data_IF_268983172821
#
_entry.id   IF_268983172821
#
_cell.length_a   1.000
_cell.length_b   1.000
_cell.length_c   1.000
_cell.angle_alpha   90.00
_cell.angle_beta   90.00
_cell.angle_gamma   90.00
#
_symmetry.space_group_name_H-M   'P 1'
#
loop_
_entity.id
_entity.type
_entity.pdbx_description
1 polymer ?
#
# COMPACT_ATOMS: atom_id res chain seq x y z
N UNK A 1 -6.71 4.36 33.73
CA UNK A 1 -6.49 2.74 33.37
C UNK A 1 -5.94 2.44 32.21
N UNK A 2 -5.30 1.26 31.94
CA UNK A 2 -4.66 0.57 31.12
C UNK A 2 -5.36 2.02 29.70
N UNK A 3 -6.53 1.72 29.99
CA UNK A 3 -7.41 2.00 28.15
C UNK A 3 -7.35 3.33 28.59
N UNK A 4 -7.12 4.40 29.39
CA UNK A 4 -6.71 5.65 29.17
C UNK A 4 -5.63 5.45 28.58
N UNK A 5 -4.69 5.47 28.66
CA UNK A 5 -3.36 5.52 28.52
C UNK A 5 -3.16 5.24 26.80
N UNK A 6 -3.77 4.12 26.86
CA UNK A 6 -4.09 3.45 25.03
C UNK A 6 -4.81 4.31 24.28
N UNK A 7 -5.77 5.08 24.91
CA UNK A 7 -6.62 6.02 23.89
C UNK A 7 -5.71 6.99 23.60
N UNK A 8 -4.72 7.48 24.87
CA UNK A 8 -4.16 8.66 24.68
C UNK A 8 -3.03 9.05 23.49
N UNK A 9 -1.96 7.66 23.26
CA UNK A 9 -1.53 7.35 22.60
C UNK A 9 -1.47 7.21 21.04
N UNK A 10 -3.04 6.97 20.93
CA UNK A 10 -3.68 6.95 19.55
C UNK A 10 -4.60 8.40 18.75
N UNK A 11 -4.27 9.56 19.30
CA UNK A 11 -4.75 10.75 19.49
C UNK A 11 -3.95 11.41 19.44
N UNK A 12 -2.69 11.55 19.63
CA UNK A 12 -1.38 12.61 20.00
C UNK A 12 -0.26 11.97 19.46
N UNK A 13 -0.16 12.06 17.96
CA UNK A 13 1.32 11.30 17.79
C UNK A 13 3.03 12.18 17.95
N UNK A 14 3.59 10.78 17.82
CA UNK A 14 4.95 11.77 18.16
C UNK A 14 5.42 11.90 16.74
N UNK A 15 5.79 13.22 16.60
CA UNK A 15 5.98 14.18 15.39
C UNK A 15 7.96 13.48 15.52
N UNK A 16 8.38 12.59 14.05
CA UNK A 16 9.56 12.17 13.78
C UNK A 16 10.37 13.53 13.07
N UNK A 17 11.16 14.46 13.09
CA UNK A 17 11.83 14.98 12.27
C UNK A 17 12.68 14.34 11.61
N UNK A 18 13.03 14.14 10.75
CA UNK A 18 14.17 13.69 10.01
C UNK A 18 15.19 14.56 9.73
N UNK A 19 14.92 15.80 9.61
CA UNK A 19 15.84 16.52 9.38
C UNK A 19 16.58 16.90 10.79
N UNK A 20 16.26 16.94 11.67
CA UNK A 20 17.53 16.92 13.06
C UNK A 20 17.81 15.54 13.39
N UNK A 21 19.08 15.91 13.06
CA UNK A 21 20.35 14.80 13.45
C UNK A 21 20.27 14.42 15.47
N UNK A 22 19.45 13.98 15.58
CA UNK A 22 18.91 13.60 16.86
C UNK A 22 19.13 11.95 16.95
N UNK A 23 20.53 11.33 17.11
CA UNK A 23 21.11 10.08 17.15
C UNK A 23 20.96 9.19 17.65
N UNK A 24 19.51 9.28 18.16
CA UNK A 24 18.58 8.36 19.30
C UNK A 24 16.93 9.18 18.58
N UNK A 25 16.25 8.52 18.33
CA UNK A 25 14.40 8.08 18.06
C UNK A 25 13.78 7.75 19.65
N UNK A 26 14.25 8.49 21.17
CA UNK A 26 13.13 8.13 21.95
C UNK A 26 12.52 8.27 21.65
N UNK A 27 11.19 7.54 21.25
CA UNK A 27 10.38 7.40 20.98
C UNK A 27 9.39 6.29 22.03
N UNK A 28 8.87 7.16 23.08
CA UNK A 28 8.70 7.17 24.29
C UNK A 28 7.49 6.25 24.58
N UNK A 29 6.76 6.28 23.30
CA UNK A 29 5.25 5.28 23.10
C UNK A 29 5.37 4.27 22.32
N UNK A 30 6.77 4.16 21.62
CA UNK A 30 7.30 2.42 21.39
C UNK A 30 6.42 1.47 21.89
N UNK A 31 6.16 0.33 21.14
CA UNK A 31 5.86 -1.04 21.66
C UNK A 31 6.75 -1.99 21.10
N UNK A 32 7.51 -2.69 22.34
CA UNK A 32 8.45 -3.81 21.47
C UNK A 32 7.56 -4.72 21.55
N UNK A 33 8.39 -5.90 20.72
CA UNK A 33 7.36 -7.08 20.44
C UNK A 33 6.17 -7.00 20.12
N UNK A 34 5.92 -5.97 19.30
CA UNK A 34 5.04 -5.33 18.16
C UNK A 34 5.02 -5.03 16.62
N UNK A 35 4.51 -5.84 15.91
CA UNK A 35 4.45 -5.59 14.20
C UNK A 35 4.49 -3.70 14.33
N UNK A 36 5.33 -3.43 13.21
CA UNK A 36 4.99 -2.11 12.28
C UNK A 36 4.16 -1.77 11.36
N UNK A 37 3.58 -0.91 11.33
CA UNK A 37 2.59 -0.75 10.11
C UNK A 37 2.93 0.89 9.35
N UNK A 38 3.33 1.06 8.51
CA UNK A 38 4.04 2.55 7.90
C UNK A 38 2.95 2.74 6.65
N UNK A 39 2.34 3.73 6.72
CA UNK A 39 1.62 4.24 5.69
C UNK A 39 2.12 5.50 5.00
N UNK A 40 2.20 5.45 3.74
CA UNK A 40 3.14 6.11 2.72
C UNK A 40 1.93 6.92 1.94
N UNK A 41 1.64 8.08 1.54
CA UNK A 41 0.71 8.88 1.07
C UNK A 41 1.29 8.77 -0.58
N UNK A 42 0.26 9.41 -1.54
CA UNK A 42 1.01 9.61 -2.73
C UNK A 42 1.20 11.21 -3.55
N UNK A 43 1.47 11.33 -4.67
CA UNK A 43 1.98 12.54 -5.48
C UNK A 43 0.53 13.64 -4.76
N UNK A 44 0.83 15.00 -4.27
CA UNK A 44 -0.48 15.86 -4.40
C UNK A 44 -0.73 15.08 -2.65
N UNK A 45 -0.77 14.48 -2.10
CA UNK A 45 -1.46 14.35 -0.86
C UNK A 45 -0.33 14.23 0.18
N UNK A 46 -1.17 14.40 1.41
CA UNK A 46 -0.64 14.53 2.76
C UNK A 46 -0.98 13.79 3.94
N UNK A 47 -0.47 13.96 5.36
CA UNK A 47 -1.12 13.47 6.56
C UNK A 47 -2.60 13.94 6.63
N UNK A 48 -3.22 15.64 5.95
CA UNK A 48 -4.17 15.35 6.47
C UNK A 48 -5.16 15.22 6.10
N UNK A 49 -5.01 14.20 5.04
CA UNK A 49 -5.89 13.70 3.84
C UNK A 49 -6.67 12.42 5.20
N UNK A 50 -8.20 12.49 5.09
CA UNK A 50 -8.93 11.49 6.42
C UNK A 50 -8.53 10.54 6.18
N UNK A 51 -8.52 9.28 4.94
CA UNK A 51 -8.04 7.96 4.96
C UNK A 51 -6.77 8.05 5.39
N UNK A 52 -5.67 8.46 5.89
CA UNK A 52 -4.26 8.36 6.46
C UNK A 52 -4.96 7.84 7.71
N UNK A 53 -5.37 8.48 8.26
CA UNK A 53 -6.10 8.85 9.42
C UNK A 53 -7.09 7.30 9.99
N UNK A 54 -7.66 7.80 8.86
CA UNK A 54 -9.01 6.55 8.84
C UNK A 54 -8.53 5.19 8.77
N UNK A 55 -7.44 5.18 7.46
CA UNK A 55 -6.74 3.88 7.86
C UNK A 55 -5.39 3.81 9.01
N UNK A 56 -4.85 4.37 9.61
CA UNK A 56 -3.70 4.48 10.68
C UNK A 56 -5.16 3.53 12.15
N UNK A 57 -6.35 4.07 12.29
CA UNK A 57 -7.38 3.80 13.12
C UNK A 57 -7.72 2.33 12.64
N UNK A 58 -8.36 1.82 11.57
CA UNK A 58 -8.77 0.75 11.28
C UNK A 58 -7.24 0.08 11.45
N UNK A 59 -6.23 0.15 11.20
CA UNK A 59 -4.66 -0.86 11.78
C UNK A 59 -4.64 -1.55 13.16
N UNK A 60 -4.96 0.23 13.75
CA UNK A 60 -4.93 -0.23 15.78
C UNK A 60 -5.79 -0.84 16.17
N UNK A 61 -7.19 -0.77 15.21
CA UNK A 61 -8.83 -1.51 15.90
C UNK A 61 -8.51 -3.05 15.66
N UNK A 62 -7.47 -3.61 14.46
CA UNK A 62 -7.58 -4.52 14.15
C UNK A 62 -6.13 -5.46 14.74
N UNK A 63 -5.09 -4.74 15.14
CA UNK A 63 -4.19 -5.58 15.57
C UNK A 63 -3.38 -4.67 16.47
N UNK A 64 -2.75 -4.66 17.51
CA UNK A 64 -1.88 -4.30 18.49
C UNK A 64 -0.38 -4.22 17.82
N UNK A 65 -0.37 -3.23 16.72
CA UNK A 65 0.73 -2.52 16.11
C UNK A 65 1.25 -1.23 16.57
N UNK A 66 2.86 -0.53 15.33
CA UNK A 66 3.18 0.54 16.19
C UNK A 66 2.59 0.85 14.72
N UNK A 67 2.27 2.07 14.23
CA UNK A 67 1.84 2.42 13.20
C UNK A 67 2.63 4.06 13.19
N UNK A 68 3.57 4.26 11.67
CA UNK A 68 4.17 5.21 11.14
C UNK A 68 3.53 6.29 10.43
N UNK A 69 3.04 7.07 10.06
CA UNK A 69 2.42 7.80 8.92
C UNK A 69 3.36 8.62 8.66
N UNK A 70 3.97 8.47 7.23
CA UNK A 70 5.13 9.42 6.41
C UNK A 70 4.52 10.73 5.26
N UNK A 71 4.96 11.54 6.15
CA UNK A 71 4.60 12.87 5.90
C UNK A 71 5.41 13.39 4.87
N UNK A 72 5.76 13.25 3.55
CA UNK A 72 6.38 13.40 2.59
C UNK A 72 6.35 14.86 1.90
N UNK A 73 4.98 15.35 2.16
CA UNK A 73 4.29 16.35 1.19
C UNK A 73 4.88 17.65 1.07
N UNK A 74 6.18 17.74 1.22
CA UNK A 74 7.25 18.93 0.99
C UNK A 74 7.93 18.16 0.03
N UNK A 75 7.95 17.04 -0.37
CA UNK A 75 8.63 16.54 -1.56
C UNK A 75 7.70 16.39 -3.05
N UNK A 76 6.11 15.52 -1.94
CA UNK A 76 5.28 15.36 -3.06
C UNK A 76 4.28 16.39 -3.85
N UNK A 77 3.90 17.05 -2.74
CA UNK A 77 3.18 18.69 -3.42
C UNK A 77 3.44 19.66 -4.87
N UNK A 78 5.28 19.15 -5.25
CA UNK A 78 5.73 19.48 -6.42
C UNK A 78 4.45 19.85 -7.45
N UNK A 79 4.36 20.57 -8.78
CA UNK A 79 3.94 20.45 -9.28
C UNK A 79 4.68 19.83 -10.78
N UNK A 80 5.87 19.84 -10.73
CA UNK A 80 6.48 18.60 -11.23
C UNK A 80 6.75 17.20 -11.08
N UNK A 81 5.91 16.26 -11.53
CA UNK A 81 5.51 14.76 -11.39
C UNK A 81 6.84 14.24 -11.28
N UNK A 82 7.96 14.68 -12.09
CA UNK A 82 9.47 14.32 -12.49
C UNK A 82 9.96 14.10 -10.92
N UNK A 83 9.82 15.42 -10.43
CA UNK A 83 10.77 15.65 -9.03
C UNK A 83 9.88 14.84 -8.55
N UNK A 84 8.75 14.51 -8.36
CA UNK A 84 8.04 14.41 -7.09
C UNK A 84 8.26 12.59 -7.14
N UNK A 85 8.48 12.01 -8.62
CA UNK A 85 8.61 10.59 -8.81
C UNK A 85 9.80 10.41 -8.29
N UNK A 86 10.99 11.18 -8.50
CA UNK A 86 12.66 11.41 -7.98
C UNK A 86 12.66 10.83 -6.39
N UNK A 87 12.21 12.04 -5.81
CA UNK A 87 11.41 12.43 -4.33
C UNK A 87 11.39 10.62 -3.73
N UNK A 88 10.30 9.98 -4.20
CA UNK A 88 9.90 8.95 -3.35
C UNK A 88 10.94 7.81 -3.51
N UNK A 89 12.17 7.57 -4.17
CA UNK A 89 12.93 6.78 -3.92
C UNK A 89 13.96 7.86 -3.08
N UNK A 90 14.43 8.86 -2.35
CA UNK A 90 14.81 9.51 -1.20
C UNK A 90 13.93 9.31 0.19
N UNK A 91 12.66 8.96 0.15
CA UNK A 91 11.96 8.69 0.87
C UNK A 91 11.81 6.89 1.41
N UNK A 92 12.32 6.14 0.30
CA UNK A 92 12.49 4.84 0.69
C UNK A 92 13.65 4.92 1.41
N UNK A 93 14.68 5.57 1.14
CA UNK A 93 15.93 4.99 2.02
C UNK A 93 16.00 5.88 3.08
N UNK A 94 15.06 7.19 3.29
CA UNK A 94 14.84 7.13 4.72
C UNK A 94 14.17 6.46 5.60
N UNK A 95 12.73 5.86 5.14
CA UNK A 95 12.34 4.47 5.64
C UNK A 95 13.04 3.51 6.15
N UNK A 96 14.29 3.06 4.87
CA UNK A 96 15.07 2.21 5.32
C UNK A 96 16.14 2.68 6.77
N UNK A 97 16.57 3.76 6.76
CA UNK A 97 17.55 4.12 7.63
C UNK A 97 16.92 4.35 9.12
N UNK A 98 15.75 4.09 9.17
CA UNK A 98 14.54 4.73 10.26
C UNK A 98 14.23 3.57 10.55
N UNK A 99 14.05 2.31 9.93
CA UNK A 99 13.55 1.03 10.51
C UNK A 99 14.72 0.58 10.94
N UNK A 100 16.10 0.53 10.47
CA UNK A 100 17.47 -0.25 11.03
C UNK A 100 17.29 0.33 11.99
N UNK A 101 17.46 1.81 12.62
CA UNK A 101 17.64 2.69 13.77
C UNK A 101 16.55 1.99 14.82
N UNK A 102 15.30 1.91 14.27
CA UNK A 102 14.31 1.23 15.09
C UNK A 102 14.61 -0.21 15.90
N UNK A 103 15.32 -0.84 14.61
CA UNK A 103 15.23 -2.79 14.63
C UNK A 103 16.51 -2.31 15.77
N UNK A 104 17.70 -1.71 16.02
CA UNK A 104 18.53 -1.62 16.31
C UNK A 104 18.39 -1.31 17.92
N UNK A 105 17.48 -0.21 17.91
CA UNK A 105 17.35 0.17 19.25
C UNK A 105 16.23 -0.46 20.23
N UNK A 106 15.19 -0.95 19.28
CA UNK A 106 13.76 -1.51 20.15
C UNK A 106 13.48 -3.05 19.47
N UNK A 107 14.32 -4.12 18.87
CA UNK A 107 14.77 -5.38 18.51
C UNK A 107 13.57 -5.34 17.37
N UNK A 108 13.43 -4.14 17.10
CA UNK A 108 11.92 -4.84 16.00
C UNK A 108 12.49 -5.58 14.88
N UNK A 109 11.59 -6.99 14.70
CA UNK A 109 12.13 -7.77 13.62
C UNK A 109 11.63 -7.20 12.01
N UNK A 110 12.48 -7.59 11.41
CA UNK A 110 12.21 -7.30 9.50
C UNK A 110 11.01 -7.64 9.00
N UNK A 111 10.57 -8.93 9.24
CA UNK A 111 9.74 -10.05 8.80
C UNK A 111 8.21 -9.70 9.56
N UNK A 112 8.36 -8.59 10.57
CA UNK A 112 6.59 -7.70 11.12
C UNK A 112 6.60 -6.67 10.55
N UNK A 113 7.36 -5.75 9.89
CA UNK A 113 7.19 -4.73 9.23
C UNK A 113 6.44 -4.53 8.05
N UNK A 114 5.09 -4.02 7.74
CA UNK A 114 4.06 -3.78 6.28
C UNK A 114 4.26 -2.74 6.16
N UNK A 115 4.79 -2.30 4.90
CA UNK A 115 4.55 -1.11 4.79
C UNK A 115 3.45 -0.92 3.38
N UNK A 116 2.30 0.20 3.39
CA UNK A 116 1.18 0.15 2.96
C UNK A 116 1.45 1.65 2.03
N UNK A 117 1.47 1.51 0.68
CA UNK A 117 2.00 2.79 0.02
C UNK A 117 0.90 3.16 -1.30
N UNK A 118 0.44 4.01 -1.10
CA UNK A 118 -0.60 4.13 -2.06
C UNK A 118 0.06 5.35 -3.48
N UNK A 119 0.02 4.66 -4.91
CA UNK A 119 0.21 6.22 -5.96
C UNK A 119 1.89 6.00 -5.97
N UNK A 120 2.55 6.99 -5.85
CA UNK A 120 4.01 7.00 -5.67
C UNK A 120 4.80 6.65 -4.46
N UNK A 121 3.74 6.69 -3.30
CA UNK A 121 4.14 5.93 -1.93
C UNK A 121 4.10 4.57 -2.16
N UNK A 122 3.40 3.54 -2.94
CA UNK A 122 3.93 2.61 -3.04
C UNK A 122 5.27 2.12 -3.26
N UNK A 123 5.64 3.32 -4.91
CA UNK A 123 7.21 2.96 -4.99
C UNK A 123 8.28 3.36 -4.24
N UNK A 124 7.96 4.22 -3.48
CA UNK A 124 8.95 4.49 -2.04
C UNK A 124 8.74 3.23 -0.79
N UNK A 125 7.96 2.30 -0.72
CA UNK A 125 7.31 1.39 0.03
C UNK A 125 8.37 0.18 -0.89
N UNK A 126 8.74 0.24 -2.11
CA UNK A 126 9.36 -0.47 -2.94
C UNK A 126 10.90 -0.34 -2.84
N UNK A 127 11.40 1.09 -2.73
CA UNK A 127 13.04 1.40 -2.32
C UNK A 127 13.36 1.41 -0.92
N UNK A 128 12.01 1.21 -0.25
CA UNK A 128 12.52 1.12 1.06
C UNK A 128 12.66 -0.35 1.08
N UNK A 129 11.69 -1.22 0.53
CA UNK A 129 12.16 -2.46 1.03
C UNK A 129 13.89 -2.76 0.34
N UNK A 130 14.17 -2.47 -0.57
CA UNK A 130 15.22 -2.68 -1.67
C UNK A 130 16.37 -1.93 -0.74
N UNK A 131 16.37 -1.02 -0.17
CA UNK A 131 17.74 -0.45 0.49
C UNK A 131 17.57 -1.31 1.76
N UNK A 132 17.06 -1.56 2.36
CA UNK A 132 16.36 -2.08 3.21
C UNK A 132 17.12 -3.59 3.40
N UNK A 133 17.28 -4.48 2.29
CA UNK A 133 17.81 -5.57 2.27
C UNK A 133 18.91 -4.66 1.79
N UNK A 134 19.32 -4.72 0.98
CA UNK A 134 20.86 -3.96 0.97
C UNK A 134 21.55 -3.62 1.47
N UNK A 135 21.32 -3.33 2.72
CA UNK A 135 22.14 -3.09 4.43
C UNK A 135 22.03 -3.78 5.20
N UNK A 136 20.65 -4.87 5.36
CA UNK A 136 20.98 -5.51 6.38
C UNK A 136 20.84 -6.80 5.53
N UNK A 137 20.83 -7.48 4.54
CA UNK A 137 20.69 -9.16 3.69
C UNK A 137 19.19 -9.51 4.37
N UNK A 138 18.03 -8.53 4.97
CA UNK A 138 17.16 -8.98 5.36
C UNK A 138 15.66 -8.42 4.49
N UNK A 139 14.70 -8.80 4.26
CA UNK A 139 13.84 -8.39 3.32
C UNK A 139 12.29 -8.15 4.09
N UNK A 140 12.41 -6.84 4.64
CA UNK A 140 10.71 -6.61 5.23
C UNK A 140 9.20 -7.89 5.01
N UNK A 141 8.73 -7.76 5.89
CA UNK A 141 7.52 -8.61 5.67
C UNK A 141 6.66 -8.28 4.68
N UNK A 142 5.94 -7.46 4.90
CA UNK A 142 5.18 -7.12 3.70
C UNK A 142 5.24 -5.44 3.18
N UNK A 143 4.94 -5.42 1.78
CA UNK A 143 4.58 -4.12 0.73
C UNK A 143 3.27 -4.46 0.43
N UNK A 144 2.18 -3.51 0.79
CA UNK A 144 1.15 -3.61 0.23
C UNK A 144 0.89 -2.61 -0.64
N UNK A 145 0.77 -2.55 -2.01
CA UNK A 145 0.94 -1.39 -3.17
C UNK A 145 -0.32 -0.96 -3.59
N UNK A 146 -0.95 -0.07 -3.42
CA UNK A 146 -1.99 0.08 -3.47
C UNK A 146 -2.04 1.45 -4.82
N UNK A 147 -2.38 1.10 -6.34
CA UNK A 147 -2.94 1.44 -6.95
C UNK A 147 -1.77 2.30 -7.58
N UNK A 148 -0.07 1.50 -7.66
CA UNK A 148 1.13 2.17 -7.80
C UNK A 148 1.33 3.16 -9.05
N UNK A 149 2.24 4.08 -9.25
CA UNK A 149 1.12 5.59 -10.09
C UNK A 149 2.79 4.92 -11.92
N UNK A 150 1.99 4.82 -12.47
CA UNK A 150 2.83 4.10 -14.21
C UNK A 150 3.94 5.22 -14.65
N UNK A 151 3.59 6.74 -14.38
CA UNK A 151 4.64 7.44 -15.38
C UNK A 151 5.93 7.43 -14.64
N UNK A 152 6.90 6.70 -15.67
CA UNK A 152 8.46 6.68 -15.30
C UNK A 152 8.63 5.52 -14.49
N UNK A 153 7.74 4.74 -14.36
CA UNK A 153 8.17 3.94 -13.52
C UNK A 153 7.84 1.88 -14.22
N UNK A 154 6.67 2.52 -15.19
CA UNK A 154 6.28 1.09 -16.48
C UNK A 154 8.15 0.97 -16.82
N UNK A 155 8.40 -0.10 -16.97
CA UNK A 155 9.15 -0.91 -17.70
C UNK A 155 10.56 -0.39 -17.59
N UNK A 156 10.78 0.80 -16.44
CA UNK A 156 12.17 1.28 -15.93
C UNK A 156 12.86 0.45 -15.00
N UNK A 157 12.28 -0.69 -14.51
CA UNK A 157 13.25 -1.35 -13.69
C UNK A 157 13.26 -0.68 -12.53
N UNK A 158 12.79 -0.01 -12.09
CA UNK A 158 12.88 0.76 -10.66
C UNK A 158 11.63 0.98 -9.96
N UNK A 159 10.48 0.42 -10.51
CA UNK A 159 8.81 0.03 -10.01
C UNK A 159 9.06 -0.82 -8.56
N UNK A 160 8.63 -0.45 -7.93
CA UNK A 160 7.69 -1.90 -6.90
C UNK A 160 8.08 -3.15 -7.61
N UNK A 161 8.59 -4.24 -6.86
CA UNK A 161 8.89 -5.21 -7.17
C UNK A 161 8.35 -7.07 -6.45
N UNK A 162 8.34 -7.36 -6.42
CA UNK A 162 8.11 -9.04 -5.54
C UNK A 162 9.43 -9.02 -5.17
N UNK A 163 10.29 -8.56 -5.61
CA UNK A 163 11.61 -8.95 -4.79
C UNK A 163 12.02 -7.68 -3.51
N UNK A 164 10.88 -6.93 -3.03
CA UNK A 164 11.59 -5.94 -2.56
C UNK A 164 10.93 -6.05 -0.79
N UNK A 165 10.19 -7.02 -0.61
CA UNK A 165 9.31 -7.87 0.44
C UNK A 165 9.33 -9.58 0.51
N UNK A 166 9.47 -9.99 1.65
CA UNK A 166 8.82 -11.30 1.92
C UNK A 166 7.24 -11.61 1.42
N UNK A 167 6.56 -10.62 1.39
CA UNK A 167 5.39 -10.89 0.51
C UNK A 167 4.82 -9.30 0.29
N UNK A 168 4.38 -9.22 -1.58
CA UNK A 168 4.27 -7.92 -2.21
C UNK A 168 2.88 -8.17 -2.42
N UNK A 169 2.07 -7.55 -2.32
CA UNK A 169 0.33 -7.27 -2.88
C UNK A 169 -0.23 -6.32 -3.36
N UNK A 170 -0.12 -6.25 -4.64
CA UNK A 170 -0.34 -4.62 -5.16
C UNK A 170 -2.51 -4.87 -5.85
N UNK A 171 -2.85 -3.94 -5.48
CA UNK A 171 -4.49 -3.24 -6.22
C UNK A 171 -4.22 -2.50 -7.16
N UNK A 172 -4.43 -3.08 -8.24
CA UNK A 172 -4.83 -1.98 -9.22
C UNK A 172 -6.31 -1.59 -9.61
N UNK A 173 -6.40 0.11 -10.11
CA UNK A 173 -7.99 0.50 -9.54
C UNK A 173 -7.70 1.53 -10.82
N UNK A 174 -6.92 1.95 -11.44
CA UNK A 174 -6.76 3.08 -12.30
C UNK A 174 -5.99 2.67 -13.89
N UNK A 175 -6.10 1.38 -14.03
CA UNK A 175 -5.17 1.60 -15.25
C UNK A 175 -5.82 1.87 -16.64
N UNK A 176 -4.69 2.67 -17.39
CA UNK A 176 -5.02 2.89 -18.18
C UNK A 176 -6.12 2.39 -19.87
N UNK A 177 -7.26 2.97 -19.78
CA UNK A 177 -7.94 1.92 -21.23
C UNK A 177 -7.48 2.49 -22.24
N UNK A 178 -7.34 0.97 -23.07
CA UNK A 178 -6.81 0.90 -24.54
C UNK A 178 -6.91 2.08 -25.54
N UNK A 179 -7.84 2.78 -25.47
CA UNK A 179 -8.31 3.42 -26.55
C UNK A 179 -8.32 4.67 -25.89
N UNK A 180 -8.33 5.02 -24.62
CA UNK A 180 -8.78 6.60 -23.83
C UNK A 180 -7.45 6.75 -23.04
N UNK A 181 -6.41 6.60 -22.91
CA UNK A 181 -4.68 6.87 -22.35
C UNK A 181 -5.25 8.02 -21.42
N UNK A 182 -5.68 7.62 -20.14
CA UNK A 182 -5.82 8.58 -19.07
C UNK A 182 -5.76 7.68 -17.36
N UNK A 183 -5.38 6.65 -17.64
CA UNK A 183 -5.03 6.03 -16.13
C UNK A 183 -3.68 6.32 -15.58
N UNK A 184 -4.27 6.44 -14.14
CA UNK A 184 -2.72 6.79 -13.59
C UNK A 184 -2.14 5.57 -12.45
N UNK A 185 -2.77 4.00 -12.57
CA UNK A 185 -2.13 3.02 -11.76
C UNK A 185 -1.53 2.12 -12.92
N UNK A 186 -0.34 1.32 -12.75
CA UNK A 186 0.49 0.37 -13.66
C UNK A 186 -0.28 -0.44 -13.76
N UNK A 187 -0.24 -1.14 -15.54
CA UNK A 187 -1.27 -2.05 -15.16
C UNK A 187 -0.45 -3.40 -15.06
N UNK A 188 1.06 -3.44 -15.73
CA UNK A 188 2.03 -4.83 -15.14
C UNK A 188 1.90 -5.38 -13.67
N UNK A 189 1.58 -6.71 -13.63
CA UNK A 189 1.65 -7.49 -12.54
C UNK A 189 2.96 -7.16 -11.89
N UNK A 190 3.64 -6.69 -10.62
CA UNK A 190 4.35 -6.37 -10.07
C UNK A 190 4.80 -6.67 -8.51
N UNK A 191 3.89 -7.46 -7.82
CA UNK A 191 3.71 -8.52 -6.54
C UNK A 191 3.88 -9.97 -6.73
N UNK A 192 3.96 -10.42 -5.62
CA UNK A 192 3.81 -11.64 -5.57
C UNK A 192 2.25 -11.92 -6.07
N UNK A 193 1.51 -10.94 -5.79
CA UNK A 193 -0.15 -11.57 -6.10
C UNK A 193 -0.50 -9.48 -6.43
N UNK A 194 -1.44 -9.84 -7.67
CA UNK A 194 -2.01 -8.60 -8.23
C UNK A 194 -2.86 -8.46 -8.81
N UNK A 195 -4.06 -8.17 -7.55
CA UNK A 195 -5.47 -8.00 -7.89
C UNK A 195 -6.02 -6.78 -8.55
N UNK A 196 -6.44 -7.13 -9.58
CA UNK A 196 -7.69 -6.25 -10.51
C UNK A 196 -9.33 -5.99 -9.90
N UNK A 197 -9.28 -5.74 -9.08
CA UNK A 197 -11.07 -5.48 -9.45
C UNK A 197 -11.75 -4.56 -10.42
N UNK A 198 -12.42 -5.22 -11.08
CA UNK A 198 -13.26 -4.73 -12.15
C UNK A 198 -12.45 -4.53 -12.89
N UNK A 199 -12.01 -5.46 -13.31
CA UNK A 199 -10.55 -5.44 -14.14
C UNK A 199 -9.35 -4.03 -14.25
N UNK A 200 -9.54 -3.64 -13.19
CA UNK A 200 -8.36 -2.90 -13.04
C UNK A 200 -8.47 -1.22 -13.44
N UNK A 201 -9.35 -1.19 -14.32
CA UNK A 201 -9.46 0.42 -15.09
C UNK A 201 -10.74 0.55 -14.51
N UNK A 202 -11.80 0.98 -14.99
CA UNK A 202 -12.70 1.84 -14.76
C UNK A 202 -13.33 1.51 -13.28
N UNK A 203 -13.65 1.64 -11.75
CA UNK A 203 -14.07 1.28 -10.93
C UNK A 203 -15.59 1.97 -10.57
N UNK A 204 -16.64 1.06 -10.12
CA UNK A 204 -18.09 1.30 -10.10
C UNK A 204 -18.25 2.41 -9.28
N UNK A 205 -18.95 3.35 -9.46
CA UNK A 205 -19.56 4.17 -8.72
C UNK A 205 -18.35 5.95 -9.62
N UNK A 206 -17.42 5.54 -10.31
CA UNK A 206 -16.61 6.34 -10.40
C UNK A 206 -16.87 7.10 -11.75
N UNK A 207 -16.79 8.28 -12.15
CA UNK A 207 -17.50 9.02 -13.52
C UNK A 207 -16.01 8.36 -14.37
N UNK A 208 -16.34 8.71 -16.39
CA UNK A 208 -15.39 8.81 -16.90
C UNK A 208 -14.15 9.77 -16.93
N UNK A 209 -15.03 10.69 -16.26
CA UNK A 209 -13.72 12.02 -16.01
C UNK A 209 -12.55 12.20 -14.59
N UNK A 210 -13.33 11.44 -13.53
CA UNK A 210 -12.95 11.27 -12.02
C UNK A 210 -11.18 9.63 -12.19
N UNK A 211 -10.82 10.00 -12.93
CA UNK A 211 -9.58 9.30 -12.13
C UNK A 211 -8.78 9.35 -10.85
N UNK A 212 -9.22 10.12 -10.70
CA UNK A 212 -8.72 10.15 -9.00
C UNK A 212 -9.68 9.58 -8.13
N UNK A 213 -11.02 8.82 -8.63
CA UNK A 213 -11.55 8.28 -7.78
C UNK A 213 -11.54 7.39 -7.99
N UNK A 214 -11.32 6.17 -9.40
CA UNK A 214 -10.31 5.27 -9.72
C UNK A 214 -9.22 4.87 -8.80
N UNK A 215 -8.53 5.77 -8.55
CA UNK A 215 -6.73 5.81 -8.26
C UNK A 215 -7.18 5.53 -6.79
N UNK A 216 -7.76 6.35 -6.20
CA UNK A 216 -8.18 6.25 -4.51
C UNK A 216 -9.01 5.05 -4.19
N UNK A 217 -10.30 4.17 -5.01
CA UNK A 217 -10.68 3.32 -4.59
C UNK A 217 -9.66 2.19 -4.10
N UNK A 218 -8.25 2.10 -4.67
CA UNK A 218 -7.43 0.96 -3.91
C UNK A 218 -7.39 1.38 -2.62
N UNK A 219 -7.18 2.20 -2.06
CA UNK A 219 -7.33 2.75 -0.64
C UNK A 219 -8.16 2.37 0.12
N UNK A 220 -9.83 2.45 -0.29
CA UNK A 220 -10.92 2.30 0.05
C UNK A 220 -11.16 0.87 0.02
N UNK A 221 -10.65 -0.25 -0.65
CA UNK A 221 -11.04 -1.25 -0.64
C UNK A 221 -9.94 -1.91 0.38
N UNK A 222 -8.89 -1.63 0.30
CA UNK A 222 -7.78 -1.63 0.96
C UNK A 222 -8.37 -1.93 2.76
N UNK A 223 -8.57 -0.66 2.91
CA UNK A 223 -9.73 0.02 4.44
C UNK A 223 -10.83 -0.74 4.49
N UNK A 224 -11.67 -1.25 3.71
CA UNK A 224 -13.03 -1.74 3.93
C UNK A 224 -12.50 -3.84 4.28
N UNK A 225 -11.58 -3.53 3.37
CA UNK A 225 -11.23 -5.06 4.24
C UNK A 225 -10.49 -5.37 5.36
N UNK A 226 -10.29 -4.59 5.92
CA UNK A 226 -9.76 -4.48 7.60
C UNK A 226 -11.32 -4.52 8.48
N UNK A 227 -11.75 -3.37 7.97
CA UNK A 227 -13.22 -2.90 9.16
C UNK A 227 -14.47 -3.72 8.72
N UNK A 228 -14.79 -4.40 7.45
CA UNK A 228 -15.87 -5.38 7.43
C UNK A 228 -15.53 -6.64 7.82
N UNK A 229 -16.19 -7.48 8.54
CA UNK A 229 -15.72 -8.97 8.81
C UNK A 229 -17.07 -9.43 9.14
N UNK A 230 -17.99 -9.18 7.96
CA UNK A 230 -19.02 -9.91 7.39
C UNK A 230 -19.20 -10.04 5.59
N UNK A 231 -18.12 -9.70 4.87
CA UNK A 231 -17.39 -9.59 3.90
C UNK A 231 -16.31 -9.37 3.55
N UNK A 232 -15.91 -10.48 2.36
CA UNK A 232 -14.27 -10.82 2.13
C UNK A 232 -14.21 -10.26 0.74
N UNK A 233 -13.27 -9.84 0.21
CA UNK A 233 -12.96 -9.53 -1.33
C UNK A 233 -12.26 -10.85 -1.67
N UNK A 234 -13.17 -11.62 -2.12
CA UNK A 234 -12.51 -12.88 -2.45
C UNK A 234 -12.09 -12.79 -4.18
N UNK A 235 -10.98 -13.24 -4.63
CA UNK A 235 -10.84 -13.16 -5.69
C UNK A 235 -10.60 -14.29 -6.25
N UNK A 236 -10.53 -14.64 -8.03
CA UNK A 236 -9.82 -15.84 -8.76
C UNK A 236 -9.05 -15.35 -9.16
N UNK A 237 -8.23 -16.84 -9.45
CA UNK A 237 -7.17 -16.23 -10.65
C UNK A 237 -7.33 -15.85 -12.08
N UNK A 238 -6.67 -15.16 -13.03
CA UNK A 238 -7.28 -14.72 -14.38
C UNK A 238 -5.68 -14.94 -14.84
N UNK A 239 -5.56 -14.69 -16.46
CA UNK A 239 -4.38 -14.56 -16.76
C UNK A 239 -4.30 -13.08 -17.74
N UNK A 240 -3.23 -12.91 -17.43
CA UNK A 240 -3.10 -11.20 -18.30
C UNK A 240 -3.85 -11.11 -19.55
N UNK A 241 -4.14 -12.39 -20.19
CA UNK A 241 -4.76 -11.76 -21.85
C UNK A 241 -6.27 -11.79 -21.07
N UNK A 242 -6.35 -12.91 -20.43
CA UNK A 242 -7.96 -12.91 -20.11
C UNK A 242 -8.61 -11.36 -19.38
N UNK A 243 -7.69 -11.10 -18.37
CA UNK A 243 -7.62 -9.69 -18.01
C UNK A 243 -8.03 -8.24 -19.07
N UNK A 244 -6.71 -8.27 -20.09
CA UNK A 244 -7.11 -7.33 -21.01
C UNK A 244 -8.24 -7.42 -21.79
N UNK A 245 -8.43 -8.70 -22.39
CA UNK A 245 -9.98 -8.57 -23.15
C UNK A 245 -11.17 -8.34 -22.44
N UNK A 246 -11.64 -8.42 -20.98
CA UNK A 246 -12.50 -8.09 -20.53
C UNK A 246 -13.39 -9.45 -20.37
N UNK A 247 -12.47 -10.85 -20.53
CA UNK A 247 -13.51 -12.26 -20.55
C UNK A 247 -14.06 -12.34 -19.12
N UNK A 248 -15.30 -11.81 -19.41
CA UNK A 248 -16.21 -12.09 -18.37
C UNK A 248 -16.16 -13.43 -17.41
N UNK A 249 -15.54 -14.37 -17.88
CA UNK A 249 -15.63 -15.36 -16.98
C UNK A 249 -13.75 -15.51 -16.13
N UNK A 250 -13.11 -14.82 -16.85
CA UNK A 250 -11.46 -14.24 -16.53
C UNK A 250 -10.88 -15.77 -16.45
N UNK A 251 -10.23 -16.33 -17.34
CA UNK A 251 -9.80 -17.75 -17.15
C UNK A 251 -8.00 -17.64 -16.85
N UNK A 252 -7.79 -18.59 -15.77
CA UNK A 252 -6.94 -18.40 -15.06
C UNK A 252 -6.77 -19.92 -14.09
N UNK A 253 -5.27 -20.28 -14.51
CA UNK A 253 -4.94 -21.22 -13.57
C UNK A 253 -4.45 -20.83 -12.11
N UNK A 254 -4.70 -21.69 -11.04
CA UNK A 254 -4.20 -20.95 -9.30
C UNK A 254 -5.61 -21.29 -8.56
N UNK A 255 -4.98 -20.79 -7.09
CA UNK A 255 -5.61 -20.83 -6.21
C UNK A 255 -7.11 -19.66 -6.08
N UNK A 256 -7.89 -19.12 -5.76
CA UNK A 256 -8.39 -18.49 -5.03
C UNK A 256 -7.40 -17.56 -4.46
N UNK A 257 -7.59 -16.30 -4.20
CA UNK A 257 -7.05 -15.07 -3.30
C UNK A 257 -7.76 -14.25 -2.46
N UNK A 258 -7.54 -13.41 -1.60
CA UNK A 258 -8.51 -12.64 -0.94
C UNK A 258 -7.87 -10.99 -1.08
N UNK A 259 -8.12 -10.41 -1.68
CA UNK A 259 -7.49 -8.94 -1.75
C UNK A 259 -7.60 -7.88 -0.28
N UNK A 260 -6.71 -7.55 -0.27
CA UNK A 260 -6.56 -6.26 0.82
C UNK A 260 -5.97 -6.37 1.75
N UNK A 261 -6.15 -6.31 3.85
CA UNK A 261 -5.03 -7.00 4.58
C UNK A 261 -4.96 -7.84 4.80
N UNK A 262 -5.98 -9.01 4.67
CA UNK A 262 -6.12 -10.52 4.68
C UNK A 262 -5.12 -11.57 3.43
N UNK A 263 -4.31 -10.82 2.44
CA UNK A 263 -4.17 -11.56 1.17
C UNK A 263 -3.12 -12.71 1.87
N UNK A 264 -2.24 -12.38 2.78
CA UNK A 264 -0.89 -13.11 2.84
C UNK A 264 -1.71 -14.76 3.33
N UNK A 265 -2.99 -14.94 4.32
CA UNK A 265 -3.38 -15.97 4.88
C UNK A 265 -4.27 -16.78 3.48
N UNK A 266 -4.66 -16.22 2.16
CA UNK A 266 -4.89 -16.42 1.35
C UNK A 266 -3.82 -17.51 0.15
N UNK A 267 -3.91 -18.36 -0.24
CA UNK A 267 -3.50 -18.62 -1.50
C UNK A 267 -2.89 -18.53 -2.91
N UNK A 268 -3.96 -17.32 -3.32
CA UNK A 268 -4.12 -17.28 -4.32
C UNK A 268 -3.02 -16.17 -4.34
N UNK A 269 -2.33 -16.48 -6.22
CA UNK A 269 -0.91 -15.95 -6.45
C UNK A 269 -1.27 -15.48 -7.87
N UNK A 270 0.06 -14.44 -8.05
CA UNK A 270 0.08 -14.01 -9.92
C UNK A 270 -1.10 -12.63 -9.87
N UNK A 271 -1.98 -12.77 -10.92
CA UNK A 271 -2.84 -12.22 -11.47
C UNK A 271 -3.97 -12.74 -11.01
N UNK A 272 -5.05 -11.60 -10.15
CA UNK A 272 -6.10 -12.30 -9.56
C UNK A 272 -7.40 -11.05 -9.54
N UNK A 273 -8.39 -11.60 -10.33
CA UNK A 273 -9.49 -10.80 -10.62
C UNK A 273 -10.74 -10.76 -9.25
N UNK A 274 -11.59 -10.05 -9.48
CA UNK A 274 -12.80 -9.38 -8.16
C UNK A 274 -13.65 -8.62 -9.14
N UNK A 275 -15.29 -8.78 -8.62
CA UNK A 275 -15.64 -7.75 -8.99
C UNK A 275 -16.38 -7.07 -7.61
N UNK A 276 -16.87 -5.71 -7.36
CA UNK A 276 -16.99 -4.55 -6.59
C UNK A 276 -18.13 -3.83 -6.60
N UNK A 277 -19.38 -3.11 -5.65
CA UNK A 277 -20.03 -2.90 -5.54
C UNK A 277 -19.99 -1.03 -5.55
N UNK A 278 -21.02 -0.27 -6.43
CA UNK A 278 -20.63 0.80 -6.24
C UNK A 278 -20.39 2.27 -5.25
N UNK A 279 -20.15 1.63 -3.97
CA UNK A 279 -21.04 2.41 -2.69
C UNK A 279 -20.21 1.28 -1.92
N UNK A 280 -19.15 1.65 -0.66
CA UNK A 280 -19.39 0.62 0.19
C UNK A 280 -21.11 0.22 0.81
N UNK A 281 -21.02 -1.06 1.78
CA UNK A 281 -19.42 -1.82 1.48
C UNK A 281 -19.69 -2.31 0.22
N UNK A 282 -18.77 -2.53 -0.37
CA UNK A 282 -17.44 -2.63 -1.62
C UNK A 282 -17.43 -3.66 -2.06
N UNK A 283 -17.19 -4.99 -0.50
CA UNK A 283 -17.13 -6.19 -1.37
C UNK A 283 -18.57 -6.55 -1.96
N UNK A 284 -18.41 -7.69 -2.71
CA UNK A 284 -19.38 -8.57 -2.63
C UNK A 284 -19.34 -9.44 -2.29
N UNK A 285 -21.04 -10.51 -1.42
CA UNK A 285 -21.13 -11.34 -1.01
C UNK A 285 -21.52 -12.12 -2.22
N UNK A 286 -20.76 -13.28 -2.73
CA UNK A 286 -21.43 -14.64 -3.69
C UNK A 286 -22.32 -15.17 -3.10
#
# INVERSE_FOLDING_TARGET
SILEKEHLHRQDPLFLDYTFTSRQENISNWRTNRPLKIIVHGWRDNTNSSWIHDMKDALLQEEDCNVIIVDWSRGAKTLNYVFAAGNSALVGRQLSLLTQRLSKAYGLNASRVHCIGHSLGGHAAGFFGRHFKEKTGLLIGRISALDVAEPLFSDSGVSVSSEDAQFVDVIHTSEGHWYIRSGLGMTKPVGHVDFYPNFGERQPGCTLMDIICDHDRSVYYFMESITNKQCHFKSKPCDETSLYMHEKNCVGSGASGEMGYFSPHAAGRGVQYLSTNKKSLYCKNN
#
